data_IF_169175899124
#
_entry.id   IF_169175899124
#
_cell.length_a   1.000
_cell.length_b   1.000
_cell.length_c   1.000
_cell.angle_alpha   90.00
_cell.angle_beta   90.00
_cell.angle_gamma   90.00
#
_symmetry.space_group_name_H-M   'P 1'
#
loop_
_entity.id
_entity.type
_entity.pdbx_description
1 polymer ?
#
# COMPACT_ATOMS: atom_id res chain seq x y z
N UNK A 1 5.64 25.16 -26.73
CA UNK A 1 6.28 25.17 -26.00
C UNK A 1 5.57 24.08 -25.10
N UNK A 2 6.73 23.22 -24.86
CA UNK A 2 6.20 22.00 -23.69
C UNK A 2 5.77 22.43 -22.36
N UNK A 3 4.83 21.76 -21.77
CA UNK A 3 4.14 22.39 -20.12
C UNK A 3 5.41 21.88 -19.46
N UNK A 4 5.76 20.96 -19.25
CA UNK A 4 7.12 20.41 -18.83
C UNK A 4 7.99 21.21 -18.93
N UNK A 5 8.50 21.94 -19.56
CA UNK A 5 9.56 23.03 -19.78
C UNK A 5 9.39 24.28 -19.10
N UNK A 6 7.73 24.55 -19.29
CA UNK A 6 7.11 25.89 -18.27
C UNK A 6 7.89 25.66 -17.11
N UNK A 7 6.93 24.18 -16.35
CA UNK A 7 7.38 23.73 -14.92
C UNK A 7 8.72 24.07 -14.34
N UNK A 8 9.38 23.39 -15.24
CA UNK A 8 10.92 23.27 -14.97
C UNK A 8 11.31 24.80 -14.52
N UNK A 9 11.35 26.13 -15.89
CA UNK A 9 11.79 27.39 -15.48
C UNK A 9 10.91 28.03 -14.33
N UNK A 10 9.72 27.64 -14.24
CA UNK A 10 9.02 28.17 -13.10
C UNK A 10 9.71 27.64 -11.51
N UNK A 11 9.92 26.20 -11.48
CA UNK A 11 10.58 26.02 -10.16
C UNK A 11 11.96 26.78 -10.16
N UNK A 12 12.76 26.98 -11.35
CA UNK A 12 14.20 27.04 -10.92
C UNK A 12 14.11 28.95 -10.66
N UNK A 13 12.93 29.34 -11.30
CA UNK A 13 12.93 31.09 -10.70
C UNK A 13 12.49 31.25 -8.95
N UNK A 14 11.65 29.84 -8.87
CA UNK A 14 11.59 29.97 -7.12
C UNK A 14 12.41 29.66 -6.41
N UNK A 15 13.54 28.95 -7.13
CA UNK A 15 14.75 28.59 -6.28
C UNK A 15 15.34 30.12 -6.33
N UNK A 16 15.57 30.78 -7.44
CA UNK A 16 16.05 32.16 -7.24
C UNK A 16 15.30 32.91 -6.19
N UNK A 17 13.75 32.70 -6.13
CA UNK A 17 12.69 33.62 -5.24
C UNK A 17 12.73 33.48 -4.14
N UNK A 18 13.08 32.47 -3.70
CA UNK A 18 13.85 31.95 -2.34
C UNK A 18 14.95 32.85 -1.85
N UNK A 19 16.28 32.40 -2.97
CA UNK A 19 17.38 32.99 -2.40
C UNK A 19 16.87 34.72 -2.42
N UNK A 20 16.63 34.98 -3.16
CA UNK A 20 16.41 36.42 -2.59
C UNK A 20 15.68 37.22 -1.79
N UNK A 21 14.26 36.64 -1.43
CA UNK A 21 14.38 36.59 -0.36
C UNK A 21 14.82 36.61 1.09
N UNK A 22 15.44 35.05 0.88
CA UNK A 22 16.37 35.07 2.33
C UNK A 22 17.44 36.34 2.42
N UNK A 23 18.37 36.57 1.52
CA UNK A 23 19.07 37.72 1.45
C UNK A 23 18.77 39.14 1.86
N UNK A 24 17.33 39.26 1.37
CA UNK A 24 16.81 40.69 1.92
C UNK A 24 16.14 40.53 3.58
N UNK A 25 16.13 39.13 3.73
CA UNK A 25 16.03 39.17 5.39
C UNK A 25 16.81 38.80 6.35
N UNK A 26 17.80 38.65 5.27
CA UNK A 26 19.18 38.46 6.11
C UNK A 26 20.24 40.23 6.47
N UNK A 27 19.84 40.70 5.71
CA UNK A 27 20.52 42.64 5.69
C UNK A 27 19.18 42.91 6.32
N UNK A 28 18.40 43.18 6.77
CA UNK A 28 16.80 43.36 7.71
C UNK A 28 17.55 42.81 9.11
N UNK A 29 18.19 41.72 8.94
CA UNK A 29 18.52 41.26 10.40
C UNK A 29 18.96 42.00 10.77
N UNK A 30 20.36 42.79 10.19
CA UNK A 30 21.25 43.15 10.82
C UNK A 30 20.98 44.65 11.14
N UNK A 31 19.96 45.10 11.05
CA UNK A 31 19.34 46.36 11.54
C UNK A 31 18.56 46.24 12.66
N UNK A 32 17.75 45.00 12.69
CA UNK A 32 16.78 45.30 13.70
C UNK A 32 16.15 43.38 13.87
N UNK A 33 15.79 43.06 15.19
CA UNK A 33 15.14 41.78 14.83
C UNK A 33 14.16 41.39 14.27
N UNK A 34 13.36 40.40 13.43
CA UNK A 34 12.83 39.86 12.56
C UNK A 34 11.81 38.73 13.40
N UNK A 35 10.49 39.50 13.29
CA UNK A 35 9.81 38.48 13.54
C UNK A 35 9.85 37.06 13.15
N UNK A 36 9.86 36.60 12.35
CA UNK A 36 10.14 35.28 11.79
C UNK A 36 11.77 34.96 11.12
N UNK A 37 12.42 34.06 11.34
CA UNK A 37 13.58 33.47 10.47
C UNK A 37 13.93 33.76 9.22
N UNK A 38 14.87 33.79 9.00
CA UNK A 38 15.00 34.34 6.91
C UNK A 38 14.72 33.25 6.22
N UNK A 39 14.31 31.99 6.37
CA UNK A 39 14.41 30.78 5.96
C UNK A 39 12.73 30.73 5.50
N UNK A 40 11.67 31.42 6.35
CA UNK A 40 10.53 31.54 6.17
C UNK A 40 9.96 33.18 5.58
N UNK A 41 11.05 33.95 5.33
CA UNK A 41 11.30 34.95 4.06
C UNK A 41 11.83 34.84 2.71
N UNK A 42 12.44 33.64 2.74
CA UNK A 42 12.44 32.94 1.56
C UNK A 42 11.56 32.09 0.70
N UNK A 43 10.83 31.15 1.76
CA UNK A 43 9.87 30.30 1.27
C UNK A 43 9.10 30.87 1.04
N UNK A 44 8.36 32.10 1.55
CA UNK A 44 6.61 32.60 1.25
C UNK A 44 7.14 33.44 -0.19
N UNK A 45 8.16 34.12 -0.37
CA UNK A 45 8.68 34.55 -1.69
C UNK A 45 8.56 33.72 -2.63
N UNK A 46 9.47 32.71 -2.85
CA UNK A 46 9.30 31.49 -3.82
C UNK A 46 7.29 30.90 -3.90
N UNK A 47 6.86 30.23 -2.53
CA UNK A 47 5.61 29.92 -2.90
C UNK A 47 4.57 30.77 -3.58
N UNK A 48 4.84 31.90 -2.91
CA UNK A 48 3.72 32.75 -3.74
C UNK A 48 3.59 33.27 -5.04
N UNK A 49 5.16 33.20 -5.57
CA UNK A 49 5.51 33.84 -6.71
C UNK A 49 4.87 32.05 -7.56
N UNK A 50 5.79 30.70 -7.41
CA UNK A 50 5.46 29.87 -7.99
C UNK A 50 3.99 29.57 -8.18
N UNK A 51 3.61 29.59 -7.02
CA UNK A 51 2.28 29.02 -6.68
C UNK A 51 0.58 29.56 -7.80
N UNK A 52 1.45 31.17 -7.59
CA UNK A 52 0.29 31.48 -9.32
C UNK A 52 0.52 30.87 -10.25
N UNK A 53 1.87 31.52 -10.68
CA UNK A 53 2.16 30.62 -11.77
C UNK A 53 1.86 29.42 -12.15
N UNK A 54 1.60 28.28 -11.22
CA UNK A 54 1.55 27.42 -11.13
C UNK A 54 -0.10 27.02 -11.64
N UNK A 55 -0.85 27.77 -10.54
CA UNK A 55 -2.17 27.78 -10.86
C UNK A 55 -2.99 28.56 -11.93
N UNK A 56 -1.99 29.64 -12.83
CA UNK A 56 -2.67 29.85 -14.23
C UNK A 56 -2.35 28.86 -15.15
N UNK A 57 -0.65 28.05 -15.13
CA UNK A 57 -0.13 26.70 -16.05
C UNK A 57 -1.79 25.55 -16.13
N UNK A 58 -2.26 25.40 -14.70
CA UNK A 58 -3.39 24.40 -14.33
C UNK A 58 -4.52 24.44 -14.69
N UNK A 59 -4.72 25.66 -14.53
CA UNK A 59 -5.96 26.43 -15.22
C UNK A 59 -6.01 26.37 -16.40
N UNK A 60 -5.10 27.09 -17.58
CA UNK A 60 -4.69 26.83 -18.73
C UNK A 60 -4.71 25.55 -19.59
N UNK A 61 -4.49 24.30 -19.05
CA UNK A 61 -4.44 23.29 -19.42
C UNK A 61 -5.72 22.51 -19.33
N UNK A 62 -6.53 22.54 -18.01
CA UNK A 62 -7.61 21.91 -18.09
C UNK A 62 -8.76 22.86 -19.19
N UNK A 63 -8.49 24.21 -19.48
CA UNK A 63 -9.38 24.64 -20.68
C UNK A 63 -9.00 24.30 -21.70
N UNK A 64 -7.76 24.50 -22.16
CA UNK A 64 -7.14 23.72 -23.34
C UNK A 64 -7.55 22.54 -23.84
N UNK A 65 -7.55 21.68 -22.71
CA UNK A 65 -8.15 20.05 -22.82
C UNK A 65 -9.37 20.04 -23.61
N UNK A 66 -10.43 20.16 -22.35
CA UNK A 66 -11.75 20.24 -22.81
C UNK A 66 -12.16 21.14 -23.33
N UNK A 67 -12.18 22.22 -23.70
CA UNK A 67 -13.25 23.64 -23.78
C UNK A 67 -12.81 24.03 -25.38
N UNK A 68 -11.50 24.17 -25.48
CA UNK A 68 -10.52 24.83 -26.71
C UNK A 68 -9.60 24.17 -26.77
N UNK A 69 -9.51 23.21 -27.88
CA UNK A 69 -8.41 22.41 -28.38
C UNK A 69 -7.65 23.87 -28.98
N UNK A 70 -8.05 24.66 -29.43
CA UNK A 70 -7.50 25.61 -30.43
C UNK A 70 -6.12 26.62 -29.34
N UNK A 71 -6.23 26.22 -27.96
CA UNK A 71 -5.49 27.42 -27.33
C UNK A 71 -3.82 26.46 -27.68
N UNK A 72 -3.80 24.90 -27.87
CA UNK A 72 -2.85 24.41 -28.03
C UNK A 72 -1.45 25.42 -28.62
N UNK A 73 -2.26 26.27 -29.63
CA UNK A 73 -1.43 27.68 -30.82
C UNK A 73 -0.51 28.31 -29.50
N UNK A 74 -0.86 28.89 -28.44
CA UNK A 74 -1.02 29.85 -28.04
C UNK A 74 -0.37 29.59 -26.66
N UNK A 75 0.69 28.39 -26.64
CA UNK A 75 1.34 27.91 -25.51
C UNK A 75 2.08 28.86 -25.29
N UNK A 76 3.03 29.41 -25.96
CA UNK A 76 3.73 30.79 -25.65
C UNK A 76 3.61 31.78 -25.42
N UNK A 77 2.03 32.09 -25.49
CA UNK A 77 1.11 33.20 -24.74
C UNK A 77 1.27 32.57 -22.94
N UNK A 78 1.01 31.64 -23.09
CA UNK A 78 0.86 31.05 -21.69
C UNK A 78 2.18 31.14 -21.00
N UNK A 79 3.59 30.70 -21.60
CA UNK A 79 4.72 30.85 -21.24
C UNK A 79 4.71 32.15 -20.64
N UNK A 80 4.74 33.35 -21.25
CA UNK A 80 5.04 34.51 -21.13
C UNK A 80 4.28 35.25 -20.34
N UNK A 81 2.93 34.59 -20.10
CA UNK A 81 2.18 35.32 -18.66
C UNK A 81 1.92 34.76 -17.37
N UNK A 82 2.56 33.00 -17.77
CA UNK A 82 3.10 32.75 -16.41
C UNK A 82 4.60 32.96 -15.23
N UNK A 83 5.15 33.28 -16.87
CA UNK A 83 6.33 34.28 -16.60
C UNK A 83 6.33 36.10 -15.61
N UNK A 84 4.93 36.35 -16.18
CA UNK A 84 4.78 37.71 -15.98
C UNK A 84 4.03 37.49 -14.63
N UNK A 85 3.45 36.54 -14.50
CA UNK A 85 2.85 36.57 -13.09
C UNK A 85 3.17 36.17 -12.15
N UNK A 86 4.73 35.30 -12.82
CA UNK A 86 5.33 35.04 -11.59
C UNK A 86 6.18 36.65 -11.01
N UNK A 87 6.71 37.14 -12.03
CA UNK A 87 7.78 38.43 -11.76
C UNK A 87 6.39 39.50 -10.46
N UNK A 88 5.17 39.62 -10.93
CA UNK A 88 4.19 40.40 -10.45
C UNK A 88 4.00 39.99 -8.90
N UNK A 89 4.19 38.88 -8.70
CA UNK A 89 3.39 38.33 -7.52
C UNK A 89 5.21 38.36 -6.49
N UNK A 90 6.04 38.02 -7.24
CA UNK A 90 7.39 38.01 -6.80
C UNK A 90 7.67 39.45 -6.44
N UNK A 91 7.80 40.57 -7.22
CA UNK A 91 7.31 41.95 -6.27
C UNK A 91 6.44 42.11 -5.06
N UNK A 92 5.36 42.09 -5.06
CA UNK A 92 4.23 42.20 -4.17
C UNK A 92 4.94 41.94 -3.00
N UNK A 93 5.19 40.47 -3.25
CA UNK A 93 5.78 39.66 -1.78
C UNK A 93 6.85 40.28 -1.37
N UNK A 94 7.79 40.59 -2.27
CA UNK A 94 9.32 41.24 -1.83
C UNK A 94 8.97 41.81 -1.54
N UNK A 95 8.14 43.20 -1.93
CA UNK A 95 8.00 44.35 -0.85
C UNK A 95 7.45 44.45 -0.12
N UNK A 96 6.55 43.61 0.77
CA UNK A 96 5.93 43.17 1.98
C UNK A 96 7.04 42.65 2.71
N UNK A 97 8.12 42.04 2.57
CA UNK A 97 9.06 41.73 3.61
C UNK A 97 9.74 42.44 4.02
N UNK A 98 9.16 43.07 5.25
CA UNK A 98 9.97 43.89 6.23
C UNK A 98 9.96 43.27 7.69
N UNK A 99 10.80 43.79 9.16
CA UNK A 99 11.25 43.31 10.00
C UNK A 99 9.73 42.87 11.02
N UNK A 100 8.96 43.24 10.47
CA UNK A 100 7.48 42.63 11.11
C UNK A 100 6.48 41.99 10.57
N UNK A 101 7.06 41.59 9.28
CA UNK A 101 6.10 40.62 8.48
C UNK A 101 6.04 39.21 9.18
N UNK A 102 4.87 38.65 9.11
CA UNK A 102 5.08 37.68 10.13
C UNK A 102 4.69 36.12 8.93
N UNK A 103 6.29 36.40 8.34
CA UNK A 103 6.40 35.14 7.08
C UNK A 103 6.40 34.17 7.34
N UNK A 104 6.59 33.53 8.49
CA UNK A 104 6.29 31.90 9.26
C UNK A 104 4.47 31.79 9.16
N UNK A 105 3.67 32.29 9.63
CA UNK A 105 2.24 31.85 9.65
C UNK A 105 1.59 31.62 8.36
N UNK A 106 2.40 32.63 8.01
CA UNK A 106 1.34 32.97 6.08
C UNK A 106 2.71 31.18 5.68
N UNK A 107 3.61 30.87 5.51
CA UNK A 107 3.94 29.76 5.41
C UNK A 107 3.43 28.43 5.66
N UNK A 108 2.99 28.35 6.96
CA UNK A 108 2.77 27.52 7.65
C UNK A 108 1.20 27.12 7.21
N UNK A 109 -0.04 28.20 7.34
CA UNK A 109 -1.05 28.39 6.75
C UNK A 109 -1.37 27.98 5.31
N UNK A 110 -0.18 27.92 3.87
CA UNK A 110 -0.33 27.65 3.04
C UNK A 110 -0.14 25.75 3.05
N UNK A 111 0.71 25.71 3.49
CA UNK A 111 1.29 24.40 3.99
C UNK A 111 0.00 23.82 4.53
N UNK A 112 -0.43 24.26 5.52
CA UNK A 112 -1.90 23.17 5.96
C UNK A 112 -3.07 23.26 5.44
N UNK A 113 -2.96 24.28 4.56
CA UNK A 113 -3.90 24.63 3.32
C UNK A 113 -3.44 23.54 2.74
N UNK A 114 -2.50 23.41 2.03
CA UNK A 114 -1.99 22.04 0.88
C UNK A 114 -2.19 20.46 1.61
N UNK A 115 -1.80 20.31 2.89
CA UNK A 115 -2.17 19.05 3.47
C UNK A 115 -3.46 19.09 3.40
N UNK A 116 -4.57 19.94 3.72
CA UNK A 116 -5.25 19.53 3.62
C UNK A 116 -5.92 19.38 2.71
N UNK A 117 -5.82 19.38 1.37
CA UNK A 117 -6.60 19.78 -0.30
C UNK A 117 -5.81 17.91 -0.04
N UNK A 118 -4.26 17.66 -0.48
CA UNK A 118 -3.76 16.46 -0.21
C UNK A 118 -4.99 15.30 0.31
N UNK A 119 -5.24 15.81 1.96
CA UNK A 119 -5.77 14.74 2.17
C UNK A 119 -7.14 14.50 2.29
N UNK A 120 -8.15 15.38 1.59
CA UNK A 120 -9.65 15.74 1.27
C UNK A 120 -9.63 14.98 0.02
N UNK A 121 -8.70 15.25 -0.62
CA UNK A 121 -8.38 14.54 -2.14
C UNK A 121 -8.31 13.25 -1.84
N UNK A 122 -7.26 12.72 -1.53
CA UNK A 122 -7.52 10.81 -1.01
C UNK A 122 -8.45 10.61 -0.45
N UNK A 123 -9.03 11.11 0.17
CA UNK A 123 -10.34 10.56 0.96
C UNK A 123 -11.60 10.35 0.02
N UNK A 124 -11.77 11.72 -0.56
CA UNK A 124 -12.82 12.06 -1.80
C UNK A 124 -12.36 10.84 -3.00
N UNK A 125 -11.25 10.32 -3.82
CA UNK A 125 -10.38 8.82 -4.60
C UNK A 125 -11.02 7.58 -4.16
N UNK A 126 -10.49 7.53 -2.47
CA UNK A 126 -10.74 6.27 -2.10
C UNK A 126 -12.44 5.73 -1.62
N UNK A 127 -12.79 7.17 -1.77
CA UNK A 127 -14.88 7.01 -1.62
C UNK A 127 -15.07 7.08 -2.84
N UNK A 128 -14.71 7.59 -3.67
CA UNK A 128 -15.26 7.19 -5.50
C UNK A 128 -14.78 5.60 -5.62
N UNK A 129 -13.79 5.29 -5.32
CA UNK A 129 -13.10 3.59 -5.66
C UNK A 129 -14.40 2.92 -4.99
N UNK A 130 -14.81 3.11 -3.71
CA UNK A 130 -15.40 2.07 -3.38
C UNK A 130 -16.95 2.38 -3.20
N UNK A 131 -17.18 3.54 -4.04
CA UNK A 131 -18.37 3.38 -4.24
C UNK A 131 -18.63 2.72 -6.14
N UNK A 132 -17.87 2.90 -6.67
CA UNK A 132 -17.59 2.46 -8.21
C UNK A 132 -17.52 0.78 -7.57
N UNK A 133 -16.83 0.70 -6.95
CA UNK A 133 -16.92 -1.17 -6.87
C UNK A 133 -18.15 -1.47 -6.11
N UNK A 134 -18.83 -0.93 -5.23
CA UNK A 134 -20.21 -0.98 -5.02
C UNK A 134 -21.65 -0.78 -5.99
N UNK A 135 -21.15 0.36 -6.95
CA UNK A 135 -22.32 0.16 -8.22
C UNK A 135 -21.88 -0.77 -8.68
N UNK A 136 -20.88 -1.51 -9.59
CA UNK A 136 -20.78 -2.10 -10.15
C UNK A 136 -20.81 -3.47 -9.83
N UNK A 137 -20.62 -4.03 -8.64
CA UNK A 137 -21.23 -5.30 -8.00
C UNK A 137 -22.27 -4.69 -7.77
N UNK A 138 -23.36 -3.96 -7.84
CA UNK A 138 -24.64 -4.42 -7.74
C UNK A 138 -25.36 -4.34 -8.91
N UNK A 139 -24.81 -4.17 -10.32
CA UNK A 139 -25.01 -4.12 -11.52
C UNK A 139 -24.65 -6.08 -12.11
N UNK A 140 -23.68 -6.30 -11.46
CA UNK A 140 -23.23 -7.80 -11.05
C UNK A 140 -24.62 -8.44 -10.77
N UNK A 141 -25.14 -8.34 -9.58
CA UNK A 141 -26.07 -9.03 -8.46
C UNK A 141 -27.42 -8.99 -9.43
N UNK A 142 -27.86 -8.05 -10.04
CA UNK A 142 -28.72 -7.94 -11.13
C UNK A 142 -28.86 -9.17 -12.19
N UNK A 143 -28.18 -9.77 -12.63
CA UNK A 143 -27.67 -10.56 -13.04
C UNK A 143 -27.15 -11.78 -12.78
N UNK A 144 -26.66 -11.79 -11.54
CA UNK A 144 -26.22 -13.31 -11.18
C UNK A 144 -26.63 -13.46 -9.66
N UNK A 145 -27.43 -14.22 -9.08
CA UNK A 145 -27.84 -14.37 -7.46
C UNK A 145 -26.48 -14.28 -6.78
N UNK A 146 -26.69 -13.96 -5.48
CA UNK A 146 -25.54 -13.46 -4.87
C UNK A 146 -25.43 -15.02 -3.60
N UNK A 147 -26.70 -15.58 -3.43
CA UNK A 147 -26.25 -17.11 -3.31
C UNK A 147 -25.77 -17.71 -4.25
N UNK A 148 -25.69 -17.96 -5.44
CA UNK A 148 -24.90 -18.63 -6.21
C UNK A 148 -23.30 -18.52 -6.66
N UNK A 149 -23.34 -17.17 -6.63
CA UNK A 149 -22.00 -16.34 -6.43
C UNK A 149 -21.15 -16.85 -5.05
N UNK A 150 -22.00 -16.44 -3.91
CA UNK A 150 -21.25 -17.16 -2.78
C UNK A 150 -21.05 -18.51 -2.57
N UNK A 151 -21.59 -19.36 -2.97
CA UNK A 151 -22.09 -21.01 -2.57
C UNK A 151 -21.82 -21.68 -4.15
N UNK A 152 -21.45 -21.23 -5.11
CA UNK A 152 -21.40 -21.83 -6.01
C UNK A 152 -19.93 -22.81 -5.99
N UNK A 153 -19.85 -23.65 -6.60
CA UNK A 153 -18.69 -24.47 -6.15
C UNK A 153 -17.71 -24.59 -7.80
N UNK A 154 -18.35 -23.87 -8.64
CA UNK A 154 -17.73 -23.83 -10.48
C UNK A 154 -17.54 -22.71 -10.47
N UNK A 155 -16.36 -22.12 -10.88
CA UNK A 155 -15.85 -20.70 -11.76
C UNK A 155 -15.21 -21.14 -12.91
N UNK A 156 -16.05 -20.54 -13.79
CA UNK A 156 -15.90 -20.55 -15.29
C UNK A 156 -16.81 -19.41 -16.11
N UNK A 157 -16.00 -18.16 -15.59
CA UNK A 157 -16.50 -16.80 -16.46
C UNK A 157 -16.28 -16.60 -17.83
N UNK A 158 -16.00 -17.60 -18.61
CA UNK A 158 -15.56 -17.72 -19.67
C UNK A 158 -17.58 -17.67 -20.34
N UNK A 159 -17.63 -16.77 -21.07
CA UNK A 159 -19.05 -16.40 -22.17
C UNK A 159 -18.43 -16.00 -23.00
N UNK A 160 -19.94 -16.63 -24.22
CA UNK A 160 -19.55 -16.50 -25.76
C UNK A 160 -19.77 -14.37 -25.99
N UNK A 161 -18.89 -14.70 -26.60
CA UNK A 161 -18.60 -13.40 -27.03
C UNK A 161 -19.66 -12.31 -28.56
N UNK A 162 -20.20 -13.80 -29.05
CA UNK A 162 -21.19 -13.49 -29.72
C UNK A 162 -22.17 -14.50 -29.74
N UNK A 163 -23.60 -13.97 -30.01
CA UNK A 163 -24.43 -14.88 -30.05
C UNK A 163 -24.58 -16.06 -31.11
N UNK A 164 -24.21 -16.32 -31.66
CA UNK A 164 -24.22 -17.47 -32.58
C UNK A 164 -22.59 -18.12 -31.97
N UNK A 165 -22.23 -17.61 -31.03
CA UNK A 165 -21.25 -18.75 -30.47
C UNK A 165 -21.65 -19.89 -29.19
N UNK A 166 -21.71 -21.06 -29.62
CA UNK A 166 -21.89 -22.19 -28.61
C UNK A 166 -20.94 -21.86 -27.49
N UNK A 167 -21.08 -21.83 -26.87
CA UNK A 167 -20.59 -21.37 -24.99
C UNK A 167 -21.80 -21.65 -24.38
N UNK A 168 -20.43 -21.64 -22.79
CA UNK A 168 -21.27 -21.77 -21.67
C UNK A 168 -21.54 -20.70 -21.32
N UNK A 169 -22.67 -20.76 -20.56
CA UNK A 169 -23.76 -19.69 -19.92
C UNK A 169 -23.04 -19.07 -18.89
N UNK A 170 -21.29 -19.13 -18.21
CA UNK A 170 -20.97 -18.65 -17.64
C UNK A 170 -21.00 -19.50 -16.28
N UNK A 171 -20.19 -19.89 -15.12
CA UNK A 171 -20.76 -19.99 -13.73
C UNK A 171 -19.58 -19.04 -12.85
N UNK A 172 -20.20 -18.18 -12.28
CA UNK A 172 -19.58 -17.16 -11.19
C UNK A 172 -19.79 -18.01 -9.66
N UNK A 173 -19.20 -19.03 -9.43
CA UNK A 173 -19.47 -19.69 -7.80
C UNK A 173 -17.70 -19.77 -7.53
N UNK A 174 -18.08 -18.49 -6.26
CA UNK A 174 -16.54 -18.04 -5.60
C UNK A 174 -15.77 -18.94 -4.49
N UNK A 175 -16.56 -20.44 -4.52
CA UNK A 175 -15.99 -21.01 -3.22
C UNK A 175 -14.42 -21.26 -3.85
N UNK A 176 -14.05 -21.75 -4.80
CA UNK A 176 -13.18 -22.48 -5.42
C UNK A 176 -11.85 -21.14 -5.18
N UNK A 177 -12.07 -20.22 -5.59
CA UNK A 177 -11.39 -18.79 -5.55
C UNK A 177 -10.98 -18.69 -3.90
N UNK A 178 -12.41 -18.45 -2.83
CA UNK A 178 -11.48 -18.54 -1.72
C UNK A 178 -11.14 -19.92 -0.92
N UNK A 179 -11.64 -20.84 -1.52
CA UNK A 179 -10.83 -22.21 -0.93
C UNK A 179 -9.32 -22.11 -0.95
N UNK A 180 -8.44 -21.66 -2.67
CA UNK A 180 -7.27 -21.46 -2.61
C UNK A 180 -6.90 -19.73 -2.15
N UNK A 181 -7.46 -19.21 -2.06
CA UNK A 181 -6.97 -18.37 -1.10
C UNK A 181 -6.46 -18.63 0.02
N UNK A 182 -7.69 -19.23 0.89
CA UNK A 182 -7.13 -19.56 2.76
C UNK A 182 -6.23 -20.67 2.44
N UNK A 183 -6.26 -21.42 1.49
CA UNK A 183 -5.37 -22.72 1.58
C UNK A 183 -3.78 -22.00 1.47
N UNK A 184 -3.44 -21.25 0.61
CA UNK A 184 -2.11 -20.54 0.31
C UNK A 184 -1.89 -19.67 1.38
N UNK A 185 -2.71 -19.12 1.81
CA UNK A 185 -2.83 -17.67 2.98
C UNK A 185 -2.38 -18.88 4.03
N UNK A 186 -2.83 -19.63 4.22
CA UNK A 186 -2.89 -21.29 5.91
C UNK A 186 -1.32 -21.64 5.69
N UNK A 187 -0.69 -21.87 4.44
CA UNK A 187 1.15 -22.60 4.33
C UNK A 187 0.96 -21.19 4.77
N UNK A 188 1.45 -20.25 4.04
CA UNK A 188 2.26 -18.65 4.08
C UNK A 188 2.43 -18.33 5.75
N UNK A 189 1.21 -18.46 6.26
CA UNK A 189 1.23 -18.15 7.72
C UNK A 189 1.69 -19.46 8.38
N UNK A 190 1.56 -20.41 8.37
CA UNK A 190 2.38 -21.52 8.98
C UNK A 190 4.08 -21.60 8.81
N UNK A 191 4.40 -20.47 8.09
CA UNK A 191 5.74 -20.55 8.09
C UNK A 191 6.44 -18.99 8.51
N UNK A 192 5.44 -18.07 7.89
CA UNK A 192 6.08 -16.39 8.48
C UNK A 192 5.32 -16.17 9.71
N UNK A 193 4.41 -16.70 10.83
CA UNK A 193 4.23 -16.89 11.83
C UNK A 193 5.29 -17.42 13.42
N UNK A 194 5.65 -18.57 13.05
CA UNK A 194 6.68 -19.37 14.12
C UNK A 194 7.97 -18.22 13.76
N UNK A 195 8.40 -18.46 12.19
CA UNK A 195 9.99 -18.18 11.92
C UNK A 195 9.38 -16.31 12.17
N UNK A 196 8.87 -15.40 11.67
CA UNK A 196 8.46 -14.73 11.99
C UNK A 196 8.56 -13.41 13.68
N UNK A 197 8.00 -14.25 14.16
CA UNK A 197 7.72 -14.69 16.15
C UNK A 197 9.26 -14.56 16.76
N UNK A 198 9.88 -15.98 15.90
CA UNK A 198 10.97 -15.96 16.61
C UNK A 198 12.33 -15.31 16.46
N UNK A 199 12.17 -14.62 15.12
CA UNK A 199 12.55 -13.71 14.75
C UNK A 199 12.78 -12.44 15.80
N UNK A 200 11.71 -12.33 16.16
CA UNK A 200 11.59 -11.09 16.59
C UNK A 200 12.27 -11.53 18.08
N UNK A 201 11.68 -12.22 18.85
CA UNK A 201 12.29 -12.47 20.09
C UNK A 201 13.82 -12.65 20.37
N UNK A 202 14.06 -13.38 19.13
CA UNK A 202 15.83 -13.49 19.01
C UNK A 202 16.30 -11.81 18.85
N UNK A 203 15.89 -11.15 18.12
CA UNK A 203 16.54 -9.64 18.06
C UNK A 203 16.08 -8.85 18.52
N UNK A 204 15.01 -8.88 19.45
CA UNK A 204 14.96 -7.88 20.85
C UNK A 204 15.30 -8.38 22.29
N UNK A 205 15.51 -9.71 22.51
CA UNK A 205 16.00 -10.08 23.65
C UNK A 205 17.30 -10.84 23.74
N UNK A 206 17.76 -11.34 22.87
CA UNK A 206 19.42 -12.33 22.85
C UNK A 206 20.53 -11.63 22.19
N UNK A 207 19.98 -11.22 20.65
CA UNK A 207 21.11 -10.25 19.77
C UNK A 207 21.40 -9.49 20.95
N UNK A 208 22.76 -9.28 20.18
CA UNK A 208 23.60 -7.94 21.04
C UNK A 208 23.50 -6.45 19.84
N UNK A 209 23.87 -5.73 20.02
CA UNK A 209 23.33 -4.64 19.51
C UNK A 209 24.11 -4.60 18.39
N UNK A 210 25.16 -4.72 17.98
CA UNK A 210 25.86 -4.82 16.74
C UNK A 210 25.18 -5.93 15.49
N UNK A 211 24.57 -6.73 16.34
CA UNK A 211 24.23 -7.93 15.30
C UNK A 211 22.65 -7.85 15.14
N UNK A 212 21.77 -6.83 15.81
CA UNK A 212 20.70 -6.26 15.69
C UNK A 212 20.61 -5.65 14.51
N UNK A 213 22.05 -4.21 14.71
CA UNK A 213 21.54 -3.14 13.85
C UNK A 213 22.38 -3.49 12.27
N UNK A 214 22.58 -4.71 12.21
CA UNK A 214 23.07 -5.24 10.82
C UNK A 214 21.68 -6.33 10.10
N UNK A 215 21.16 -7.16 11.11
CA UNK A 215 20.07 -8.10 10.68
C UNK A 215 18.99 -7.50 10.93
N UNK A 216 18.45 -6.13 11.39
CA UNK A 216 17.26 -5.82 11.36
C UNK A 216 16.95 -4.88 9.76
N UNK A 217 17.86 -4.16 9.40
CA UNK A 217 17.84 -3.48 7.83
C UNK A 217 18.05 -4.88 7.11
N UNK A 218 18.56 -5.69 7.19
CA UNK A 218 18.46 -6.93 6.20
C UNK A 218 17.46 -7.78 6.18
N UNK A 219 16.55 -7.52 6.91
CA UNK A 219 15.13 -7.93 7.21
C UNK A 219 14.18 -7.03 6.34
N UNK A 220 14.13 -5.63 6.86
CA UNK A 220 13.76 -4.99 6.04
C UNK A 220 14.15 -4.76 4.45
N UNK A 221 15.54 -4.98 4.02
CA UNK A 221 15.56 -4.81 2.39
C UNK A 221 14.72 -6.27 2.03
N UNK A 222 14.48 -7.41 2.45
CA UNK A 222 14.20 -8.55 1.98
C UNK A 222 12.56 -8.16 1.82
N UNK A 223 11.51 -7.24 2.97
CA UNK A 223 10.35 -6.78 2.93
C UNK A 223 10.06 -6.05 1.45
N UNK A 224 11.53 -5.53 0.87
CA UNK A 224 11.57 -4.32 0.10
C UNK A 224 11.25 -5.03 -1.75
N UNK A 225 11.90 -6.16 -1.79
CA UNK A 225 11.95 -6.92 -2.88
C UNK A 225 10.46 -7.35 -3.52
N UNK A 226 10.44 -6.61 -5.14
CA UNK A 226 9.38 -6.65 -5.45
C UNK A 226 8.62 -8.42 -5.75
N UNK A 227 7.50 -8.52 -5.41
CA UNK A 227 6.66 -9.34 -5.29
C UNK A 227 6.91 -10.47 -6.43
N UNK A 228 6.90 -9.49 -7.70
CA UNK A 228 7.21 -10.48 -8.91
C UNK A 228 8.19 -11.09 -8.91
N UNK A 229 9.29 -10.66 -8.18
CA UNK A 229 10.97 -11.14 -8.24
C UNK A 229 10.61 -12.45 -7.37
N UNK A 230 9.55 -12.53 -6.15
CA UNK A 230 9.49 -13.75 -5.46
C UNK A 230 8.74 -14.66 -5.97
N UNK A 231 7.92 -14.10 -6.87
CA UNK A 231 7.10 -14.86 -7.88
C UNK A 231 7.90 -16.08 -9.17
N UNK A 232 8.87 -15.34 -9.46
CA UNK A 232 9.82 -15.74 -10.96
C UNK A 232 10.73 -16.73 -9.74
N UNK A 233 11.04 -16.50 -8.57
CA UNK A 233 12.21 -17.43 -7.52
C UNK A 233 10.93 -18.68 -7.69
N UNK A 234 9.27 -18.74 -7.35
CA UNK A 234 8.86 -19.56 -6.89
C UNK A 234 8.76 -20.25 -7.88
N UNK A 235 8.36 -19.84 -9.16
CA UNK A 235 8.49 -20.90 -10.41
C UNK A 235 9.62 -21.56 -11.16
N UNK A 236 11.04 -21.06 -10.97
CA UNK A 236 11.71 -21.18 -11.60
C UNK A 236 12.77 -22.02 -10.92
N UNK A 237 12.78 -22.08 -9.06
CA UNK A 237 13.34 -22.38 -8.40
C UNK A 237 12.77 -23.38 -7.36
N UNK A 238 11.98 -22.91 -6.79
CA UNK A 238 11.19 -23.73 -5.67
C UNK A 238 10.13 -24.98 -6.16
N UNK A 239 9.34 -24.33 -7.15
CA UNK A 239 8.24 -25.44 -7.59
C UNK A 239 8.95 -26.83 -8.31
N UNK A 240 9.91 -26.67 -9.11
CA UNK A 240 11.26 -27.82 -9.67
C UNK A 240 11.55 -28.16 -8.38
N UNK A 241 12.10 -27.54 -7.52
CA UNK A 241 12.72 -28.35 -6.09
C UNK A 241 11.76 -29.20 -5.45
N UNK A 242 10.38 -28.64 -5.44
CA UNK A 242 9.16 -29.11 -4.81
C UNK A 242 8.96 -30.43 -5.50
N UNK A 243 8.54 -30.50 -6.89
CA UNK A 243 7.81 -31.23 -7.80
C UNK A 243 9.04 -32.41 -7.80
N UNK A 244 10.63 -32.35 -7.88
CA UNK A 244 11.47 -33.50 -8.18
C UNK A 244 11.85 -34.35 -6.80
N UNK A 245 11.18 -33.20 -5.26
CA UNK A 245 11.03 -34.11 -4.46
C UNK A 245 10.16 -35.12 -3.94
N UNK A 246 9.10 -34.43 -4.09
CA UNK A 246 7.68 -34.92 -4.35
C UNK A 246 7.40 -36.25 -5.07
N UNK A 247 8.07 -36.58 -6.65
CA UNK A 247 8.30 -37.79 -7.41
C UNK A 247 9.46 -38.78 -6.85
N UNK A 248 10.20 -38.37 -5.89
CA UNK A 248 11.44 -39.10 -5.11
C UNK A 248 10.89 -39.78 -3.88
N UNK A 249 9.58 -39.35 -3.06
CA UNK A 249 8.44 -39.46 -2.77
C UNK A 249 7.22 -40.55 -3.04
N UNK A 250 7.24 -40.76 -4.62
CA UNK A 250 6.14 -40.92 -5.12
C UNK A 250 4.79 -40.25 -5.12
N UNK A 251 4.89 -38.98 -4.88
CA UNK A 251 3.70 -38.11 -4.61
C UNK A 251 3.74 -37.05 -5.83
N UNK A 252 2.62 -37.30 -6.99
CA UNK A 252 2.25 -36.28 -7.47
C UNK A 252 1.91 -35.03 -7.33
N UNK A 253 3.35 -34.10 -7.84
CA UNK A 253 2.88 -32.62 -7.35
C UNK A 253 2.83 -31.53 -9.07
N UNK A 254 1.93 -31.07 -9.26
CA UNK A 254 1.85 -30.29 -10.42
C UNK A 254 2.96 -28.73 -10.22
N UNK A 255 2.81 -28.64 -11.45
CA UNK A 255 3.98 -27.66 -12.05
C UNK A 255 3.92 -26.55 -11.56
N UNK A 256 2.62 -26.13 -11.25
CA UNK A 256 2.08 -25.02 -10.28
C UNK A 256 1.50 -25.50 -8.76
N UNK A 257 1.81 -24.90 -8.10
CA UNK A 257 1.32 -25.57 -6.74
C UNK A 257 0.86 -24.57 -5.66
N UNK A 258 -0.27 -24.87 -5.20
CA UNK A 258 -0.32 -23.99 -3.64
C UNK A 258 0.41 -24.01 -2.59
N UNK A 259 1.42 -25.14 -2.64
CA UNK A 259 3.09 -25.37 -1.53
C UNK A 259 3.76 -24.59 -1.99
N UNK A 260 4.29 -24.51 -3.65
CA UNK A 260 5.04 -23.72 -3.82
C UNK A 260 5.10 -21.35 -3.83
N UNK A 261 3.45 -21.50 -3.92
CA UNK A 261 3.31 -20.15 -3.62
C UNK A 261 2.94 -19.86 -2.57
N UNK A 262 2.60 -20.62 -1.55
CA UNK A 262 2.41 -20.78 -0.20
C UNK A 262 3.63 -20.26 0.87
N UNK A 263 4.83 -21.33 0.13
CA UNK A 263 6.11 -21.44 0.82
C UNK A 263 6.87 -19.47 0.43
N UNK A 264 6.70 -19.63 -0.89
CA UNK A 264 7.26 -18.21 -1.21
C UNK A 264 6.85 -17.06 -0.78
N UNK A 265 5.48 -17.07 -0.35
CA UNK A 265 5.09 -16.15 -0.09
C UNK A 265 5.19 -16.20 1.45
N UNK A 266 5.06 -17.17 2.12
CA UNK A 266 5.54 -17.19 3.90
C UNK A 266 6.88 -16.61 3.92
N UNK A 267 8.29 -16.83 3.10
CA UNK A 267 9.52 -16.26 3.34
C UNK A 267 8.93 -14.76 3.41
N UNK A 268 8.43 -14.19 2.38
CA UNK A 268 8.63 -12.81 1.84
C UNK A 268 7.21 -12.09 2.76
N UNK A 269 6.56 -12.97 3.91
CA UNK A 269 5.54 -12.15 5.25
C UNK A 269 6.50 -12.27 6.24
N UNK A 270 7.91 -13.36 6.66
CA UNK A 270 8.43 -12.95 7.61
C UNK A 270 9.05 -12.10 8.10
N UNK A 271 9.61 -11.19 6.92
CA UNK A 271 10.26 -9.76 7.58
C UNK A 271 8.98 -8.59 8.45
N UNK A 272 8.08 -8.59 7.81
CA UNK A 272 7.05 -7.84 8.36
C UNK A 272 6.08 -8.79 9.39
N UNK A 273 6.19 -9.74 9.80
CA UNK A 273 5.61 -10.50 10.87
C UNK A 273 7.17 -10.25 12.09
N UNK A 274 8.03 -10.36 11.56
CA UNK A 274 9.03 -9.75 12.37
C UNK A 274 9.32 -8.56 13.20
N UNK A 275 9.03 -7.69 12.26
CA UNK A 275 8.97 -5.95 12.20
C UNK A 275 7.93 -5.83 13.77
N UNK A 276 6.46 -6.11 13.40
CA UNK A 276 5.77 -5.79 14.26
C UNK A 276 5.55 -6.56 15.33
N UNK A 277 6.23 -7.88 15.41
CA UNK A 277 6.45 -8.46 16.75
C UNK A 277 7.64 -7.75 17.35
N UNK A 278 8.86 -7.47 17.02
CA UNK A 278 9.80 -6.59 17.30
C UNK A 278 9.27 -5.31 18.18
N UNK A 279 8.44 -4.61 17.30
CA UNK A 279 7.91 -3.49 17.89
C UNK A 279 7.23 -3.48 19.15
N UNK A 280 6.31 -4.19 19.30
CA UNK A 280 5.48 -4.50 20.25
C UNK A 280 6.18 -5.14 21.48
N UNK A 281 7.24 -6.35 21.33
CA UNK A 281 8.20 -6.65 22.20
C UNK A 281 8.86 -5.36 22.99
N UNK A 282 9.10 -4.94 22.35
CA UNK A 282 10.12 -3.17 22.84
C UNK A 282 9.31 -2.76 23.52
N UNK A 283 7.99 -2.09 23.20
CA UNK A 283 7.09 -1.71 23.81
C UNK A 283 6.36 -2.13 25.58
N UNK A 284 6.52 -3.24 25.70
CA UNK A 284 6.57 -4.24 26.95
C UNK A 284 7.54 -3.16 27.74
N UNK A 285 6.72 -2.75 28.88
CA UNK A 285 7.63 -1.94 30.27
C UNK A 285 9.27 -2.34 30.64
N UNK A 286 10.06 -1.60 31.00
CA UNK A 286 11.62 -2.36 31.21
C UNK A 286 11.29 -2.59 32.73
N UNK A 287 10.15 -1.90 33.49
CA UNK A 287 10.30 -2.36 34.47
C UNK A 287 9.65 -3.41 34.58
N UNK A 288 8.64 -4.00 33.84
CA UNK A 288 8.14 -5.46 34.27
C UNK A 288 9.44 -6.73 33.99
N UNK A 289 10.07 -6.09 33.16
CA UNK A 289 11.38 -7.01 32.89
C UNK A 289 12.27 -7.24 33.55
N UNK A 290 12.62 -6.39 34.19
CA UNK A 290 13.95 -5.84 35.32
C UNK A 290 12.89 -6.46 36.66
N UNK A 291 11.58 -5.92 37.16
CA UNK A 291 11.05 -6.89 38.38
C UNK A 291 11.40 -8.53 37.93
N UNK A 292 10.81 -9.05 37.05
CA UNK A 292 10.79 -10.87 36.56
C UNK A 292 12.41 -10.86 37.08
N UNK A 293 13.14 -10.36 36.82
CA UNK A 293 14.59 -11.01 36.69
C UNK A 293 15.44 -10.17 38.02
N UNK A 294 14.81 -9.53 38.58
CA UNK A 294 15.27 -8.85 39.90
C UNK A 294 14.14 -10.39 41.29
N UNK A 295 13.39 -11.03 40.90
CA UNK A 295 13.02 -12.12 41.75
C UNK A 295 13.68 -13.38 41.41
N UNK A 296 14.52 -13.39 40.57
CA UNK A 296 15.82 -14.72 40.07
C UNK A 296 15.10 -15.12 39.05
N UNK A 297 14.37 -14.95 38.11
CA UNK A 297 13.50 -15.63 37.14
C UNK A 297 14.31 -15.28 35.81
N UNK A 298 15.29 -16.71 35.47
CA UNK A 298 15.94 -16.66 34.27
C UNK A 298 15.20 -15.53 32.69
N UNK A 299 16.05 -15.45 31.86
CA UNK A 299 15.45 -14.63 31.00
C UNK A 299 14.70 -15.23 29.92
N UNK A 300 14.94 -16.75 29.79
CA UNK A 300 13.96 -17.59 28.84
C UNK A 300 12.49 -17.52 30.26
N UNK A 301 12.72 -17.85 31.16
CA UNK A 301 11.13 -17.47 31.83
C UNK A 301 10.46 -16.11 32.17
N UNK A 302 11.48 -15.16 32.28
CA UNK A 302 10.92 -13.60 31.64
C UNK A 302 10.58 -13.84 30.23
N UNK A 303 10.97 -14.05 29.37
CA UNK A 303 10.14 -14.01 28.27
C UNK A 303 8.66 -14.85 28.05
N UNK A 304 9.13 -16.21 28.33
CA UNK A 304 7.89 -16.61 28.13
C UNK A 304 6.61 -15.94 29.52
N UNK A 305 6.75 -15.72 30.57
CA UNK A 305 5.74 -15.71 31.57
C UNK A 305 5.38 -14.36 31.56
N UNK A 306 6.29 -13.05 31.24
CA UNK A 306 5.87 -11.76 30.78
C UNK A 306 5.91 -11.01 29.98
N UNK A 307 7.28 -11.37 28.98
CA UNK A 307 7.08 -10.16 27.89
C UNK A 307 6.02 -11.08 27.02
N UNK A 308 5.82 -11.92 26.66
CA UNK A 308 5.14 -12.96 25.34
C UNK A 308 3.78 -12.52 26.33
N UNK A 309 3.50 -12.75 27.32
CA UNK A 309 1.52 -12.54 27.61
C UNK A 309 1.82 -10.54 27.53
N UNK A 310 2.22 -10.07 28.04
CA UNK A 310 1.77 -8.81 27.54
C UNK A 310 2.14 -8.14 26.07
N UNK A 311 3.04 -8.74 25.46
CA UNK A 311 3.08 -8.59 23.83
C UNK A 311 1.94 -9.23 23.28
N UNK A 312 1.08 -10.08 23.91
CA UNK A 312 0.72 -10.94 22.99
C UNK A 312 -0.73 -10.26 22.38
N UNK A 313 -1.51 -9.52 23.06
CA UNK A 313 -2.76 -9.19 21.68
C UNK A 313 -1.97 -7.77 20.62
N UNK A 314 -0.50 -7.54 20.92
CA UNK A 314 -0.21 -6.61 19.59
C UNK A 314 0.32 -7.90 18.82
N UNK A 315 1.20 -8.63 19.06
CA UNK A 315 1.53 -9.97 18.10
C UNK A 315 0.11 -10.91 18.00
N UNK A 316 -0.70 -10.78 17.96
CA UNK A 316 -2.49 -11.57 17.21
C UNK A 316 -2.37 -10.40 16.40
N UNK A 317 -2.38 -9.35 16.74
CA UNK A 317 -2.86 -8.34 15.99
C UNK A 317 -1.41 -8.44 14.29
N UNK A 318 -0.57 -7.84 14.72
CA UNK A 318 0.07 -8.00 13.92
C UNK A 318 0.20 -9.47 13.04
N UNK A 319 -0.30 -10.62 13.48
CA UNK A 319 -0.23 -11.85 13.08
C UNK A 319 -1.80 -11.85 11.90
N UNK A 320 -2.85 -11.02 12.59
CA UNK A 320 -3.99 -10.92 11.89
C UNK A 320 -3.89 -9.71 10.65
N UNK A 321 -2.83 -8.70 10.81
CA UNK A 321 -2.37 -7.84 9.91
C UNK A 321 -1.82 -8.90 8.69
N UNK A 322 -0.71 -9.78 8.77
CA UNK A 322 -0.13 -10.32 8.32
C UNK A 322 -1.17 -11.19 7.29
N UNK A 323 -1.85 -12.06 7.95
CA UNK A 323 -2.44 -12.87 7.23
C UNK A 323 -4.08 -11.95 6.08
N UNK A 324 -4.07 -10.71 6.17
CA UNK A 324 -5.06 -9.65 5.78
C UNK A 324 -4.03 -9.20 4.38
N UNK A 325 -2.47 -9.45 4.89
CA UNK A 325 -1.58 -9.59 3.29
C UNK A 325 -1.64 -10.63 2.46
N UNK A 326 -1.43 -11.71 3.52
CA UNK A 326 -1.28 -12.74 2.42
C UNK A 326 -2.58 -12.95 1.53
N UNK A 327 -3.72 -12.66 2.07
CA UNK A 327 -4.73 -12.85 1.23
C UNK A 327 -5.14 -11.75 0.11
N UNK A 328 -4.42 -10.90 -0.06
CA UNK A 328 -3.97 -10.01 -1.08
C UNK A 328 -3.25 -10.32 -1.90
N UNK A 329 -2.51 -10.69 -1.65
CA UNK A 329 -1.25 -11.28 -2.62
C UNK A 329 -1.31 -11.83 -3.98
N UNK A 330 -0.93 -11.47 -4.74
CA UNK A 330 -1.76 -11.50 -6.51
C UNK A 330 -0.74 -11.91 -7.36
N UNK A 331 0.45 -11.47 -7.22
CA UNK A 331 1.85 -11.77 -8.09
C UNK A 331 2.66 -12.99 -7.80
N UNK A 332 2.89 -13.22 -6.67
CA UNK A 332 3.61 -14.95 -6.51
C UNK A 332 2.62 -15.79 -6.75
N UNK A 333 1.12 -15.85 -6.42
CA UNK A 333 0.50 -16.36 -6.58
C UNK A 333 -0.21 -16.63 -8.32
N UNK A 334 -0.64 -15.57 -9.15
CA UNK A 334 -0.33 -16.11 -10.44
C UNK A 334 0.18 -16.71 -11.10
N UNK A 335 1.65 -16.37 -10.38
CA UNK A 335 3.14 -17.13 -11.10
C UNK A 335 3.47 -18.35 -10.80
N UNK A 336 2.69 -18.74 -9.57
CA UNK A 336 3.50 -20.28 -8.61
C UNK A 336 2.31 -21.10 -8.39
N UNK A 337 1.01 -20.52 -8.36
CA UNK A 337 -0.13 -21.69 -8.00
C UNK A 337 -0.94 -22.04 -9.00
N UNK A 338 -1.39 -20.86 -9.98
CA UNK A 338 -1.90 -21.26 -11.31
C UNK A 338 -3.13 -20.58 -11.38
N UNK A 339 -3.93 -20.93 -12.61
CA UNK A 339 -4.84 -20.04 -12.74
C UNK A 339 -6.22 -20.90 -12.63
N UNK A 340 -6.29 -22.02 -12.06
CA UNK A 340 -7.06 -23.03 -12.40
C UNK A 340 -8.10 -23.34 -11.34
N UNK A 341 -9.23 -22.98 -11.03
CA UNK A 341 -10.10 -22.68 -10.05
C UNK A 341 -10.46 -23.74 -9.65
N UNK A 342 -9.90 -24.83 -9.10
CA UNK A 342 -10.09 -25.88 -8.40
C UNK A 342 -10.23 -25.70 -6.85
N UNK A 343 -11.66 -26.91 -6.66
CA UNK A 343 -12.07 -26.57 -5.29
C UNK A 343 -10.98 -28.34 -4.69
N UNK A 344 -9.74 -27.77 -4.18
CA UNK A 344 -9.25 -28.82 -3.36
C UNK A 344 -8.56 -28.28 -2.22
N UNK A 345 -8.34 -29.56 -1.19
CA UNK A 345 -7.44 -28.64 -0.27
C UNK A 345 -6.21 -29.49 -0.08
N UNK A 346 -5.66 -29.86 -1.26
CA UNK A 346 -4.07 -31.02 -1.78
C UNK A 346 -3.41 -29.71 -1.80
N UNK A 347 -2.45 -29.10 -1.01
CA UNK A 347 -1.52 -28.35 -1.64
C UNK A 347 -0.28 -28.51 -2.66
N UNK A 348 -0.42 -29.66 -2.92
CA UNK A 348 0.37 -30.04 -4.39
C UNK A 348 -0.27 -30.05 -5.61
N UNK A 349 -1.58 -29.73 -5.48
CA UNK A 349 -2.38 -29.37 -6.54
C UNK A 349 -2.34 -27.58 -7.27
N UNK A 350 -2.70 -27.51 -8.17
CA UNK A 350 -2.85 -25.92 -9.13
C UNK A 350 -3.74 -25.18 -7.89
N UNK A 351 -4.13 -24.42 -7.90
CA UNK A 351 -5.37 -23.55 -7.05
C UNK A 351 -5.03 -21.95 -7.78
N UNK A 352 -5.93 -21.69 -7.62
CA UNK A 352 -6.09 -19.61 -8.06
C UNK A 352 -6.70 -19.03 -6.86
N UNK A 353 -6.69 -17.80 -6.47
CA UNK A 353 -6.89 -17.02 -5.68
C UNK A 353 -8.01 -16.00 -6.41
N UNK A 354 -8.61 -15.09 -5.04
CA UNK A 354 -9.54 -14.15 -5.61
C UNK A 354 -9.19 -12.92 -6.41
N UNK A 355 -7.48 -12.52 -5.46
CA UNK A 355 -6.87 -11.33 -6.66
C UNK A 355 -6.28 -11.92 -7.86
N UNK A 356 -6.12 -12.92 -8.07
CA UNK A 356 -5.26 -13.49 -9.15
C UNK A 356 -6.68 -13.45 -10.03
N UNK A 357 -7.91 -13.97 -10.02
CA UNK A 357 -9.04 -13.81 -11.07
C UNK A 357 -9.79 -12.60 -11.17
N UNK A 358 -9.26 -11.57 -9.76
CA UNK A 358 -10.02 -10.15 -10.69
C UNK A 358 -9.02 -9.71 -11.34
N UNK A 359 -6.86 -10.11 -11.37
CA UNK A 359 -6.70 -9.21 -12.50
C UNK A 359 -6.96 -10.03 -13.60
N UNK A 360 -7.21 -11.62 -14.38
CA UNK A 360 -7.41 -12.44 -15.17
C UNK A 360 -8.66 -12.19 -15.83
N UNK A 361 -9.66 -11.45 -15.16
CA UNK A 361 -10.96 -10.97 -15.62
C UNK A 361 -10.68 -9.22 -16.02
N UNK A 362 -9.88 -8.65 -15.51
CA UNK A 362 -9.24 -7.20 -16.38
C UNK A 362 -8.50 -6.82 -17.40
N UNK A 363 -7.35 -8.07 -17.12
CA UNK A 363 -6.56 -8.21 -18.28
C UNK A 363 -7.42 -8.75 -19.92
N UNK A 364 -6.97 -7.97 -20.76
CA UNK A 364 -7.28 -8.41 -21.99
C UNK A 364 -8.49 -7.43 -22.83
N UNK A 365 -9.31 -7.54 -24.01
CA UNK A 365 -10.51 -7.03 -24.83
C UNK A 365 -11.60 -7.32 -23.81
N UNK A 366 -11.98 -6.25 -22.68
CA UNK A 366 -13.08 -6.10 -22.06
C UNK A 366 -14.32 -5.32 -22.82
N UNK A 367 -15.15 -6.03 -22.52
CA UNK A 367 -16.63 -5.19 -22.66
C UNK A 367 -17.50 -4.89 -21.43
N UNK A 368 -16.88 -3.32 -20.65
CA UNK A 368 -17.31 -2.89 -19.65
C UNK A 368 -18.33 -3.23 -19.00
N UNK A 369 -19.57 -3.78 -19.81
CA UNK A 369 -21.27 -3.96 -19.31
C UNK A 369 -21.06 -5.65 -19.15
N UNK A 370 -20.05 -6.30 -19.63
CA UNK A 370 -20.07 -7.82 -19.27
C UNK A 370 -20.34 -8.42 -17.74
N UNK A 371 -21.01 -9.71 -17.74
CA UNK A 371 -20.61 -9.90 -16.26
C UNK A 371 -19.84 -10.54 -16.22
N UNK A 372 -19.10 -10.78 -16.93
CA UNK A 372 -17.49 -11.07 -16.64
C UNK A 372 -16.42 -10.54 -16.13
N UNK A 373 -16.67 -9.00 -16.42
CA UNK A 373 -15.63 -7.72 -16.44
C UNK A 373 -16.47 -7.39 -15.00
N UNK A 374 -17.65 -7.47 -14.98
CA UNK A 374 -18.68 -7.22 -13.83
C UNK A 374 -18.91 -7.87 -12.26
N UNK A 375 -17.80 -9.43 -12.14
CA UNK A 375 -17.67 -9.86 -11.53
C UNK A 375 -16.35 -9.84 -11.02
N UNK A 376 -15.22 -9.12 -11.81
CA UNK A 376 -13.77 -8.32 -10.74
C UNK A 376 -14.74 -7.88 -10.02
N UNK A 377 -15.70 -6.51 -9.82
CA UNK A 377 -15.98 -5.59 -8.84
C UNK A 377 -17.00 -6.49 -7.83
N UNK A 378 -17.55 -7.64 -8.17
CA UNK A 378 -18.56 -8.49 -7.59
C UNK A 378 -17.05 -9.45 -6.46
N UNK A 379 -15.95 -9.74 -6.68
CA UNK A 379 -14.70 -10.69 -5.85
C UNK A 379 -13.82 -8.97 -5.01
N UNK A 380 -13.92 -8.60 -5.88
CA UNK A 380 -13.31 -7.21 -5.02
C UNK A 380 -14.16 -6.73 -3.82
N UNK A 381 -15.42 -6.51 -4.12
CA UNK A 381 -16.21 -6.22 -2.60
C UNK A 381 -16.63 -7.19 -1.63
N UNK A 382 -16.31 -8.47 -2.00
CA UNK A 382 -16.67 -9.46 -1.01
C UNK A 382 -15.05 -9.76 -0.24
N UNK A 383 -14.12 -9.56 -1.07
CA UNK A 383 -12.91 -9.56 -0.42
C UNK A 383 -12.22 -8.54 0.20
N UNK A 384 -12.97 -7.71 -0.44
CA UNK A 384 -12.87 -6.19 0.60
C UNK A 384 -13.82 -6.27 2.25
N UNK A 385 -14.67 -6.84 2.14
CA UNK A 385 -15.50 -6.86 3.20
C UNK A 385 -14.94 -7.82 4.18
N UNK A 386 -14.58 -9.50 3.47
CA UNK A 386 -13.99 -10.47 4.30
C UNK A 386 -12.80 -9.68 4.75
N UNK A 387 -11.58 -9.14 4.43
CA UNK A 387 -10.57 -8.14 5.17
C UNK A 387 -10.82 -6.99 5.90
N UNK A 388 -11.72 -6.63 5.54
CA UNK A 388 -12.26 -5.52 6.37
C UNK A 388 -12.66 -6.24 8.19
N UNK A 389 -13.55 -7.35 7.99
CA UNK A 389 -13.79 -8.22 9.11
C UNK A 389 -13.03 -8.87 9.57
N UNK A 390 -11.50 -9.27 8.92
CA UNK A 390 -10.54 -9.63 10.10
C UNK A 390 -9.36 -8.81 9.97
N UNK A 391 -10.07 -7.36 9.88
CA UNK A 391 -9.00 -6.03 10.26
C UNK A 391 -9.70 -5.67 11.87
N UNK A 392 -10.88 -5.92 11.31
CA UNK A 392 -12.06 -5.25 12.81
C UNK A 392 -11.88 -5.82 13.95
N UNK A 393 -11.92 -7.31 13.86
CA UNK A 393 -11.34 -8.87 14.57
C UNK A 393 -10.25 -8.38 15.10
N UNK A 394 -9.38 -8.31 14.78
CA UNK A 394 -7.71 -7.96 14.80
C UNK A 394 -7.81 -6.42 15.84
N UNK A 395 -8.34 -5.37 15.55
CA UNK A 395 -8.40 -4.44 16.16
C UNK A 395 -9.02 -4.46 17.01
N UNK A 396 -10.35 -5.38 17.49
CA UNK A 396 -11.53 -5.40 18.64
C UNK A 396 -10.30 -6.39 19.78
N UNK A 397 -9.44 -7.62 19.06
CA UNK A 397 -8.37 -8.48 19.95
C UNK A 397 -7.81 -7.33 20.55
N UNK A 398 -7.00 -6.93 19.72
CA UNK A 398 -5.77 -5.54 20.48
C UNK A 398 -6.58 -4.84 21.15
N UNK A 399 -7.17 -4.15 21.45
CA UNK A 399 -7.92 -3.18 22.22
C UNK A 399 -8.47 -3.58 23.45
N UNK A 400 -9.14 -5.18 23.33
CA UNK A 400 -9.70 -5.66 24.78
C UNK A 400 -8.87 -6.30 25.43
N UNK A 401 -6.92 -6.80 25.16
CA UNK A 401 -6.46 -7.09 25.44
C UNK A 401 -5.50 -5.97 26.14
N UNK A 402 -5.52 -4.75 25.40
CA UNK A 402 -4.26 -4.09 26.25
C UNK A 402 -4.54 -2.77 27.48
N UNK A 403 -6.30 -2.78 27.65
CA UNK A 403 -6.46 -2.50 29.03
C UNK A 403 -6.41 -3.17 30.01
N UNK A 404 -5.86 -4.53 29.95
CA UNK A 404 -5.53 -5.50 30.58
C UNK A 404 -3.79 -5.35 31.25
N UNK A 405 -3.34 -4.62 30.84
CA UNK A 405 -1.99 -4.08 31.03
C UNK A 405 -1.83 -2.68 31.20
N UNK A 406 -2.57 -1.55 31.27
CA UNK A 406 -2.37 -0.44 31.57
C UNK A 406 -3.07 -0.23 33.08
#
# INVERSE_FOLDING_TARGET
MNITIILIIIGLLGISAYYTGLRKSLTLREDKLLHSTPIYHGAILAINSSLASILLVIVWVLFEKNIFPELLAFRNILFILSIFIFFLTAFFTFKKIKNEFKARDKVEKIIELFLLVCSSLAILITVGIFLSVIFESNRFFESIPLTEFLFGTHWSPQMPIREDQAGSTGAFGAVPLFAGTFLIAFIAMCIAGPIGLMSAIFLSEYASKSVRDIVKPLTEILAGIPTVVYGFFAVIVVAPFIRNTGNYFGIEVASESALAAGLVMGVMIIPFVSSISDDVINAVPQNLKNGSLGVGATKSETIKLVIIPAALPGIIGGLLLAVSRAIGETMIVVMAAGMSANLTANPFEAVTTVTVQIVVLLVGDQEFDSPKTLAAFALGLVLFIMTLILNYIALHIVRKYREQYE
#
